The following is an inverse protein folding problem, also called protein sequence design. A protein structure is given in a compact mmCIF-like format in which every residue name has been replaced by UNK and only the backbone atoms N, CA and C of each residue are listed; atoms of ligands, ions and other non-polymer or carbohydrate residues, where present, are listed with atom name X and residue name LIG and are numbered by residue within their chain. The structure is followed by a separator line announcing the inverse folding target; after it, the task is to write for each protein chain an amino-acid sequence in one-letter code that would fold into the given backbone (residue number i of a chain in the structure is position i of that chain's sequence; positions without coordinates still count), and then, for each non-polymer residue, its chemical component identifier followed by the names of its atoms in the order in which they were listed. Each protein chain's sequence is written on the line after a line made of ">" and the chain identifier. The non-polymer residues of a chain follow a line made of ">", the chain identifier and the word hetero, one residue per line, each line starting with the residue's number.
data_IF_052582652688
#
_entry.id   IF_052582652688
#
_cell.length_a   1.000
_cell.length_b   1.000
_cell.length_c   1.000
_cell.angle_alpha   90.00
_cell.angle_beta   90.00
_cell.angle_gamma   90.00
#
_symmetry.space_group_name_H-M   'P 1'
#
loop_
_entity.id
_entity.type
_entity.pdbx_description
1 polymer ?
#
# COMPACT_ATOMS: atom_id res chain seq x y z
N UNK A 1 -49.35 42.27 -40.86
CA UNK A 1 -48.34 43.57 -40.07
C UNK A 1 -48.32 43.08 -38.79
N UNK A 2 -47.15 42.90 -38.06
CA UNK A 2 -46.90 42.58 -36.85
C UNK A 2 -47.78 41.94 -35.91
N UNK A 3 -47.15 41.50 -34.92
CA UNK A 3 -45.73 41.22 -34.30
C UNK A 3 -45.75 40.11 -33.66
N UNK A 4 -44.09 40.09 -34.03
CA UNK A 4 -43.18 39.21 -33.00
C UNK A 4 -42.45 40.09 -31.50
N UNK A 5 -42.66 39.15 -30.77
CA UNK A 5 -41.77 39.45 -29.18
C UNK A 5 -42.51 39.44 -28.19
N UNK A 6 -41.85 37.88 -27.54
CA UNK A 6 -41.59 37.84 -26.17
C UNK A 6 -40.30 37.27 -25.64
N UNK A 7 -39.08 37.80 -25.60
CA UNK A 7 -37.97 37.77 -24.94
C UNK A 7 -38.11 36.92 -23.27
N UNK A 8 -37.44 36.14 -22.81
CA UNK A 8 -36.11 35.72 -23.03
C UNK A 8 -36.13 34.94 -21.53
N UNK A 9 -34.99 33.96 -21.92
CA UNK A 9 -34.15 33.50 -20.26
C UNK A 9 -33.05 32.82 -21.00
N UNK A 10 -31.92 33.62 -21.22
CA UNK A 10 -30.70 33.14 -20.53
C UNK A 10 -29.62 32.47 -21.36
N UNK A 11 -29.06 33.14 -22.32
CA UNK A 11 -27.72 32.11 -23.10
C UNK A 11 -26.35 32.75 -21.87
N UNK A 12 -25.71 32.14 -21.99
CA UNK A 12 -24.30 32.11 -21.28
C UNK A 12 -24.06 31.87 -19.98
N UNK A 13 -23.10 30.89 -19.81
CA UNK A 13 -22.54 30.07 -18.14
C UNK A 13 -21.47 29.44 -18.33
N UNK A 14 -20.32 29.34 -19.07
CA UNK A 14 -19.11 28.98 -18.76
C UNK A 14 -19.09 27.61 -17.70
N UNK A 15 -18.63 27.16 -17.79
CA UNK A 15 -17.15 26.49 -17.58
C UNK A 15 -16.72 25.03 -18.47
N UNK A 16 -15.36 25.69 -19.32
CA UNK A 16 -14.78 24.93 -20.20
C UNK A 16 -13.47 24.42 -18.58
N UNK A 17 -13.25 23.13 -18.59
CA UNK A 17 -11.67 22.39 -18.31
C UNK A 17 -12.01 20.93 -18.11
N UNK A 18 -11.58 20.51 -19.41
CA UNK A 18 -10.00 20.07 -19.10
C UNK A 18 -9.50 20.02 -17.59
N UNK A 19 -10.12 19.44 -17.20
CA UNK A 19 -9.43 18.71 -15.81
C UNK A 19 -9.89 17.18 -15.69
N UNK A 20 -8.96 16.33 -16.31
CA UNK A 20 -9.09 15.25 -16.27
C UNK A 20 -8.15 14.89 -14.73
N UNK A 21 -8.16 15.70 -14.01
CA UNK A 21 -7.36 15.29 -12.80
C UNK A 21 -8.38 14.84 -12.55
N UNK A 22 -8.00 13.28 -11.89
CA UNK A 22 -9.11 12.41 -11.21
C UNK A 22 -9.25 13.82 -9.25
N UNK A 23 -10.16 14.04 -9.61
CA UNK A 23 -10.91 14.42 -8.22
C UNK A 23 -10.98 12.89 -7.78
N UNK A 24 -10.28 12.49 -6.62
CA UNK A 24 -10.41 11.57 -5.24
C UNK A 24 -10.99 12.07 -5.08
N UNK A 25 -12.65 11.71 -5.19
CA UNK A 25 -13.53 11.89 -4.12
C UNK A 25 -13.55 10.71 -2.73
N UNK A 26 -13.30 11.78 -1.92
CA UNK A 26 -12.66 10.21 -0.46
C UNK A 26 -13.39 9.72 -0.27
N UNK A 27 -14.60 9.70 -0.88
CA UNK A 27 -15.73 8.00 -0.88
C UNK A 27 -15.45 6.83 -1.61
N UNK A 28 -14.98 7.63 -3.15
CA UNK A 28 -13.89 6.40 -3.73
C UNK A 28 -12.98 6.11 -3.25
N UNK A 29 -12.08 6.77 -2.52
CA UNK A 29 -10.93 6.52 -1.97
C UNK A 29 -11.10 4.88 -0.66
N UNK A 30 -12.31 5.54 -0.34
CA UNK A 30 -12.69 4.62 1.07
C UNK A 30 -13.11 3.21 0.35
N UNK A 31 -13.80 3.97 -0.44
CA UNK A 31 -14.45 2.28 -1.64
C UNK A 31 -13.58 1.42 -1.87
N UNK A 32 -12.36 1.81 -2.68
CA UNK A 32 -11.08 0.94 -3.02
C UNK A 32 -10.52 0.30 -2.23
N UNK A 33 -9.93 1.23 -0.56
CA UNK A 33 -9.54 0.67 -0.15
C UNK A 33 -10.25 -0.18 0.78
N UNK A 34 -11.59 -0.13 0.68
CA UNK A 34 -11.98 -1.17 1.54
C UNK A 34 -12.26 -2.37 0.73
N UNK A 35 -12.62 -2.23 -0.44
CA UNK A 35 -12.59 -3.52 -1.64
C UNK A 35 -11.29 -4.35 -1.83
N UNK A 36 -10.21 -3.50 -1.73
CA UNK A 36 -8.80 -4.47 -1.65
C UNK A 36 -7.79 -4.12 -0.63
N UNK A 37 -8.47 -4.06 0.67
CA UNK A 37 -7.65 -3.95 2.02
C UNK A 37 -6.90 -5.09 2.26
N UNK A 38 -6.82 -6.65 1.56
CA UNK A 38 -5.84 -7.44 2.00
C UNK A 38 -4.80 -6.64 0.77
N UNK A 39 -4.33 -5.93 -0.33
CA UNK A 39 -3.50 -6.07 -1.17
C UNK A 39 -2.61 -5.31 -0.48
N UNK A 40 -3.24 -4.35 0.44
CA UNK A 40 -2.20 -3.28 1.24
C UNK A 40 -1.36 -4.02 2.89
N UNK A 41 -2.61 -4.58 3.07
CA UNK A 41 -2.43 -5.68 4.36
C UNK A 41 -0.24 -6.86 3.14
N UNK A 42 -1.06 -7.43 2.45
CA UNK A 42 0.07 -7.73 2.15
C UNK A 42 1.54 -7.79 1.37
N UNK A 43 1.27 -6.07 1.21
CA UNK A 43 2.31 -5.15 0.47
C UNK A 43 3.07 -4.38 1.85
N UNK A 44 2.33 -4.67 2.80
CA UNK A 44 2.62 -4.35 4.21
C UNK A 44 3.46 -5.30 5.34
N UNK A 45 3.03 -6.49 4.75
CA UNK A 45 3.58 -7.52 5.29
C UNK A 45 4.87 -7.79 4.91
N UNK A 46 5.27 -7.85 2.89
CA UNK A 46 6.53 -8.20 2.32
C UNK A 46 6.48 -7.17 2.81
N UNK A 47 6.71 -5.69 3.12
CA UNK A 47 7.71 -4.66 2.96
C UNK A 47 8.38 -4.58 4.52
N UNK A 48 7.44 -4.98 5.47
CA UNK A 48 8.03 -5.44 6.88
C UNK A 48 8.63 -6.46 6.96
N UNK A 49 8.63 -7.80 6.62
CA UNK A 49 9.87 -8.49 6.24
C UNK A 49 10.79 -8.34 5.83
N UNK A 50 10.36 -7.59 4.64
CA UNK A 50 11.77 -7.46 3.51
C UNK A 50 13.03 -6.12 5.01
N UNK A 51 12.44 -5.27 5.33
CA UNK A 51 13.06 -4.14 6.59
C UNK A 51 13.93 -5.35 7.34
N UNK A 52 12.52 -5.88 8.00
CA UNK A 52 13.68 -7.14 9.32
C UNK A 52 14.57 -7.79 8.43
N UNK A 53 14.38 -8.47 7.25
CA UNK A 53 15.62 -9.25 7.04
C UNK A 53 17.22 -8.47 6.53
N UNK A 54 16.25 -7.38 5.86
CA UNK A 54 17.78 -6.49 5.85
C UNK A 54 18.50 -5.69 6.47
N UNK A 55 17.56 -5.89 7.59
CA UNK A 55 18.46 -5.69 8.97
C UNK A 55 18.75 -6.59 9.56
N UNK A 56 18.39 -8.36 9.74
CA UNK A 56 19.14 -9.07 10.12
C UNK A 56 20.23 -9.64 9.08
N UNK A 57 20.39 -9.13 8.17
CA UNK A 57 21.66 -8.90 7.49
C UNK A 57 22.61 -8.46 7.86
N UNK A 58 22.46 -6.61 8.27
CA UNK A 58 23.32 -5.70 8.29
C UNK A 58 24.44 -6.23 9.48
N UNK A 59 25.59 -6.20 9.08
CA UNK A 59 26.34 -6.20 9.79
C UNK A 59 26.33 -5.45 11.13
N UNK A 60 26.53 -6.47 12.48
CA UNK A 60 26.11 -4.70 13.44
C UNK A 60 27.41 -4.27 14.05
N UNK A 61 27.38 -3.05 14.45
CA UNK A 61 28.33 -1.77 14.71
C UNK A 61 28.29 -1.92 15.97
N UNK A 62 29.31 -1.53 16.76
CA UNK A 62 29.43 -1.33 18.31
C UNK A 62 30.25 -0.03 18.57
N UNK A 63 29.92 0.49 19.87
CA UNK A 63 30.41 2.02 19.76
C UNK A 63 30.79 2.03 21.29
N UNK A 64 32.15 2.41 21.43
CA UNK A 64 33.17 3.02 22.42
C UNK A 64 32.93 4.29 22.74
N UNK A 65 33.13 4.81 24.00
CA UNK A 65 32.66 6.13 23.50
C UNK A 65 34.44 6.35 25.02
N UNK A 66 35.01 7.88 24.88
CA UNK A 66 35.74 8.33 25.53
C UNK A 66 35.17 9.72 26.15
N UNK A 67 35.50 10.23 27.36
CA UNK A 67 35.53 11.92 27.35
C UNK A 67 36.80 12.34 28.01
N UNK A 68 37.00 13.59 27.20
CA UNK A 68 38.64 13.61 27.69
C UNK A 68 38.35 15.22 28.14
N UNK A 69 39.37 15.65 28.94
CA UNK A 69 38.96 16.81 29.83
C UNK A 69 39.89 17.68 29.39
N UNK A 70 40.26 18.73 28.57
CA UNK A 70 41.15 20.09 28.02
C UNK A 70 41.14 21.06 29.20
N UNK A 71 42.24 21.67 29.75
CA UNK A 71 42.73 22.58 30.81
C UNK A 71 43.87 23.28 30.52
N UNK A 72 43.94 24.87 30.59
CA UNK A 72 45.10 25.09 30.33
C UNK A 72 46.26 25.51 31.43
N UNK A 73 47.52 25.44 31.22
CA UNK A 73 48.00 26.03 32.53
C UNK A 73 47.72 26.93 33.35
N UNK A 74 47.76 27.15 34.77
CA UNK A 74 46.96 28.03 35.42
C UNK A 74 47.67 29.20 36.03
N UNK A 75 47.42 30.35 35.54
CA UNK A 75 47.95 31.62 35.93
C UNK A 75 47.62 31.54 37.40
N UNK A 76 48.25 32.48 37.85
CA UNK A 76 48.07 33.31 39.89
C UNK A 76 47.01 34.44 39.57
N UNK A 77 46.80 34.94 38.93
CA UNK A 77 45.56 35.85 38.80
C UNK A 77 44.58 35.43 38.33
N UNK A 78 43.08 36.20 38.76
CA UNK A 78 41.79 35.87 38.00
C UNK A 78 41.28 36.23 36.45
N UNK A 79 42.36 37.40 36.22
CA UNK A 79 42.33 37.60 34.60
C UNK A 79 43.35 36.73 33.89
N UNK A 80 43.91 35.92 34.13
CA UNK A 80 44.56 35.06 33.56
C UNK A 80 43.28 33.52 33.87
N UNK A 81 43.14 32.83 34.95
CA UNK A 81 41.97 32.34 35.02
C UNK A 81 40.37 32.22 34.00
N UNK A 82 40.31 33.62 33.90
CA UNK A 82 39.25 33.90 33.00
C UNK A 82 39.38 33.82 31.54
N UNK A 83 41.01 34.54 31.19
CA UNK A 83 41.27 34.43 29.73
C UNK A 83 41.49 32.59 29.48
N UNK A 84 42.42 32.17 30.27
CA UNK A 84 42.56 30.24 30.23
C UNK A 84 41.63 29.68 29.63
N UNK A 85 40.41 30.05 30.58
CA UNK A 85 39.01 29.30 30.40
C UNK A 85 38.35 29.45 28.94
N UNK A 86 38.43 30.74 28.55
CA UNK A 86 38.09 31.16 26.93
C UNK A 86 38.86 30.39 26.05
N UNK A 87 40.38 30.08 26.58
CA UNK A 87 41.10 29.72 25.10
C UNK A 87 40.85 28.21 25.37
N UNK A 88 40.36 27.22 26.44
CA UNK A 88 40.35 26.47 26.45
C UNK A 88 39.31 25.84 25.81
N UNK A 89 38.17 26.91 25.88
CA UNK A 89 36.95 26.86 24.96
C UNK A 89 37.94 26.86 23.55
N UNK A 90 38.43 27.64 23.03
CA UNK A 90 38.52 27.87 21.40
C UNK A 90 39.40 26.33 21.12
N UNK A 91 40.21 26.20 21.94
CA UNK A 91 40.92 24.59 21.20
C UNK A 91 40.46 23.52 21.87
N UNK A 92 39.14 23.63 22.30
CA UNK A 92 38.55 22.11 22.22
C UNK A 92 37.75 21.85 20.97
N UNK A 93 37.51 23.18 20.06
CA UNK A 93 37.22 22.76 18.37
C UNK A 93 38.19 22.27 17.64
N UNK A 94 39.42 22.40 17.85
CA UNK A 94 41.01 22.79 16.74
C UNK A 94 41.31 20.87 17.38
N UNK A 95 40.70 20.80 18.70
CA UNK A 95 41.42 19.18 19.24
C UNK A 95 40.20 18.79 18.99
N UNK A 96 38.92 18.47 18.35
CA UNK A 96 38.21 17.57 17.85
C UNK A 96 38.30 17.69 16.37
N UNK A 97 38.87 18.57 15.49
CA UNK A 97 39.34 17.98 14.40
C UNK A 97 40.74 17.25 14.53
N UNK A 98 41.77 17.40 14.99
CA UNK A 98 43.14 16.44 15.46
C UNK A 98 42.63 15.51 15.67
N UNK A 99 41.39 15.10 16.56
CA UNK A 99 40.96 13.62 17.33
C UNK A 99 40.67 12.77 15.90
N UNK A 100 39.73 13.69 14.94
CA UNK A 100 39.93 13.44 13.26
C UNK A 100 40.47 12.71 12.56
N UNK A 101 41.83 13.57 12.36
CA UNK A 101 43.08 13.39 11.78
C UNK A 101 43.74 12.44 11.88
N UNK A 102 44.42 11.95 11.04
CA UNK A 102 45.08 11.01 10.01
C UNK A 102 46.00 10.39 10.21
N UNK A 103 46.78 11.43 11.04
CA UNK A 103 48.30 11.21 11.83
C UNK A 103 47.80 10.42 12.85
N UNK A 104 46.61 11.35 13.95
CA UNK A 104 46.30 10.10 15.03
C UNK A 104 45.52 8.71 15.11
N UNK A 105 44.92 8.36 13.98
CA UNK A 105 44.51 7.40 13.37
C UNK A 105 45.80 6.42 12.84
N UNK A 106 46.66 7.31 12.05
CA UNK A 106 47.92 5.92 11.75
C UNK A 106 48.97 5.84 12.64
N UNK A 107 48.68 6.46 14.06
CA UNK A 107 49.26 5.71 15.43
C UNK A 107 48.28 4.90 15.76
N UNK A 108 47.31 4.87 16.31
CA UNK A 108 46.48 3.69 16.68
C UNK A 108 46.43 2.79 16.35
N UNK A 109 46.04 3.08 14.55
CA UNK A 109 46.55 1.44 14.09
C UNK A 109 47.84 0.90 14.20
N UNK A 110 49.06 1.69 14.07
CA UNK A 110 50.54 0.86 14.20
C UNK A 110 50.20 0.41 15.61
N UNK A 111 49.67 1.24 16.58
CA UNK A 111 49.76 0.70 18.09
C UNK A 111 49.20 -0.17 18.19
N UNK A 112 47.90 -0.94 17.52
CA UNK A 112 47.62 -1.73 18.35
C UNK A 112 47.70 -2.89 16.59
N UNK A 113 48.23 -2.53 15.98
CA UNK A 113 48.66 -3.48 14.63
C UNK A 113 47.39 -4.25 13.88
N UNK A 114 46.40 -2.97 13.89
CA UNK A 114 45.08 -3.05 13.17
C UNK A 114 44.98 -3.35 11.34
N UNK A 115 44.86 -3.91 11.14
CA UNK A 115 44.48 -4.65 9.85
C UNK A 115 43.45 -3.87 8.57
N UNK A 116 43.24 -2.55 9.60
CA UNK A 116 42.68 -1.27 8.61
C UNK A 116 43.36 -0.28 8.15
N UNK A 117 43.18 0.39 7.37
CA UNK A 117 44.21 1.86 6.99
C UNK A 117 43.37 2.76 7.70
N UNK A 118 44.76 4.05 8.05
CA UNK A 118 44.23 5.10 8.69
C UNK A 118 42.96 5.88 8.47
N UNK A 119 43.12 6.06 6.93
CA UNK A 119 41.32 6.43 6.86
C UNK A 119 39.99 5.47 7.09
N UNK A 120 40.13 4.56 6.69
CA UNK A 120 39.18 3.29 7.29
C UNK A 120 38.78 3.55 8.93
N UNK A 121 39.94 3.90 9.63
CA UNK A 121 39.80 4.08 11.03
C UNK A 121 39.00 5.40 11.31
N UNK A 122 39.24 6.89 10.54
CA UNK A 122 39.35 7.90 10.46
C UNK A 122 37.39 7.63 10.28
N UNK A 123 37.00 7.00 9.27
CA UNK A 123 35.54 7.35 9.11
C UNK A 123 34.39 6.34 10.20
N UNK A 124 35.71 6.01 11.34
CA UNK A 124 34.68 5.15 12.16
C UNK A 124 34.79 6.10 13.27
N UNK A 125 35.35 7.04 13.84
CA UNK A 125 35.83 8.02 14.92
C UNK A 125 35.15 9.58 14.63
N UNK A 126 34.81 9.64 15.54
CA UNK A 126 34.01 10.76 15.52
C UNK A 126 34.35 11.45 17.07
N UNK A 127 34.50 12.75 17.12
CA UNK A 127 34.52 13.48 18.38
C UNK A 127 34.01 15.11 18.11
N UNK A 128 33.35 14.92 19.40
CA UNK A 128 32.26 15.67 19.67
C UNK A 128 32.28 16.91 21.06
N UNK A 129 32.09 18.40 20.69
CA UNK A 129 32.18 18.83 21.96
C UNK A 129 30.93 19.85 22.19
N UNK A 130 30.53 20.12 23.65
CA UNK A 130 29.53 20.81 23.71
C UNK A 130 29.75 22.33 23.63
N UNK A 131 28.99 23.04 23.42
CA UNK A 131 29.12 24.91 22.87
C UNK A 131 29.47 24.71 24.59
N UNK A 132 30.68 26.05 24.88
CA UNK A 132 31.02 26.43 26.30
C UNK A 132 31.64 25.30 27.21
N UNK A 133 32.11 23.97 26.55
CA UNK A 133 32.60 23.14 27.34
C UNK A 133 33.72 22.80 26.85
N UNK A 134 34.70 22.54 28.35
CA UNK A 134 35.80 21.99 27.88
C UNK A 134 36.22 20.61 28.15
N UNK A 135 34.69 19.22 27.61
CA UNK A 135 34.97 18.01 27.38
C UNK A 135 34.76 17.79 26.28
N UNK A 136 35.74 16.93 25.41
CA UNK A 136 35.57 16.12 24.10
C UNK A 136 34.85 14.68 24.49
N UNK A 137 33.99 14.21 23.66
CA UNK A 137 33.49 13.02 24.09
C UNK A 137 34.35 12.59 22.25
N UNK A 138 34.61 11.40 22.52
CA UNK A 138 35.37 10.79 21.67
C UNK A 138 34.69 9.39 21.27
N UNK A 139 34.16 9.24 20.21
CA UNK A 139 33.24 7.84 19.75
C UNK A 139 33.55 6.93 18.74
N UNK A 140 33.65 5.75 18.82
CA UNK A 140 34.48 4.83 17.94
C UNK A 140 33.53 3.66 17.55
N UNK A 141 32.96 3.63 16.60
CA UNK A 141 32.32 2.40 15.94
C UNK A 141 33.27 1.26 15.16
N UNK A 142 32.99 0.35 15.40
CA UNK A 142 33.55 -1.17 14.95
C UNK A 142 32.67 -2.83 15.35
N UNK A 143 32.71 -3.59 14.41
CA UNK A 143 32.30 -4.53 14.54
C UNK A 143 32.45 -5.37 15.10
N UNK A 144 33.76 -5.09 15.96
CA UNK A 144 33.61 -6.45 17.19
C UNK A 144 33.86 -4.72 18.51
N UNK A 145 32.86 -5.29 19.86
CA UNK A 145 33.07 -4.69 20.86
C UNK A 145 34.25 -3.86 21.52
N UNK A 146 35.12 -5.63 21.76
CA UNK A 146 36.32 -5.15 22.43
C UNK A 146 36.94 -4.08 21.43
N UNK A 147 37.26 -4.68 20.26
CA UNK A 147 38.26 -3.68 19.59
C UNK A 147 37.77 -2.02 19.60
N UNK A 148 36.27 -2.00 19.63
CA UNK A 148 36.01 -0.53 19.12
C UNK A 148 36.02 -0.26 21.26
N UNK A 149 36.28 -0.56 21.75
CA UNK A 149 36.74 -0.06 23.25
C UNK A 149 38.24 0.03 22.99
N UNK A 150 38.89 -0.63 22.69
CA UNK A 150 40.80 -0.57 22.77
C UNK A 150 41.08 0.57 21.98
N UNK A 151 40.20 0.30 20.83
CA UNK A 151 40.65 1.45 19.77
C UNK A 151 40.08 3.11 20.37
N UNK A 152 39.47 3.50 21.04
CA UNK A 152 38.50 4.50 21.65
C UNK A 152 39.63 4.64 22.78
N UNK A 153 40.38 4.12 23.55
CA UNK A 153 41.00 3.94 24.76
C UNK A 153 42.45 4.31 24.24
N UNK A 154 42.73 3.31 22.93
CA UNK A 154 44.37 3.80 22.54
C UNK A 154 44.56 5.02 21.80
N UNK A 155 43.44 5.77 21.07
CA UNK A 155 43.52 6.87 20.02
C UNK A 155 43.26 7.99 21.34
N UNK A 156 42.70 7.76 22.39
CA UNK A 156 42.49 9.08 23.59
C UNK A 156 43.85 8.73 24.17
N UNK A 157 44.71 7.96 24.37
CA UNK A 157 46.15 7.60 24.68
C UNK A 157 47.03 8.74 24.30
N UNK A 158 46.76 7.91 22.74
CA UNK A 158 47.80 8.59 21.73
C UNK A 158 47.23 10.30 21.64
N UNK A 159 46.05 10.60 21.98
CA UNK A 159 45.82 12.27 21.56
C UNK A 159 46.58 12.81 22.75
N UNK A 160 46.40 12.16 23.59
CA UNK A 160 47.29 13.24 25.00
C UNK A 160 48.49 13.31 24.67
N UNK A 161 49.03 12.26 23.56
CA UNK A 161 50.78 12.54 23.85
C UNK A 161 51.27 13.23 22.44
N UNK A 162 50.19 13.15 21.61
CA UNK A 162 50.43 14.41 20.35
C UNK A 162 49.94 15.47 20.92
N UNK A 163 48.97 15.80 21.73
CA UNK A 163 48.69 17.05 22.46
C UNK A 163 49.74 17.86 23.02
N UNK A 164 50.74 16.61 23.98
CA UNK A 164 51.80 17.26 24.58
C UNK A 164 52.74 17.80 23.64
N UNK A 165 53.29 16.89 22.53
CA UNK A 165 54.08 17.39 21.70
C UNK A 165 53.86 18.71 20.96
N UNK A 166 52.47 19.00 20.52
CA UNK A 166 52.06 19.98 20.06
C UNK A 166 52.04 21.40 20.91
N UNK A 167 51.66 21.29 22.21
CA UNK A 167 51.23 22.55 23.20
C UNK A 167 52.67 22.51 24.16
N UNK A 168 53.90 21.50 24.16
CA UNK A 168 55.16 21.99 24.70
C UNK A 168 55.94 23.23 24.13
N UNK A 169 56.51 23.99 24.24
CA UNK A 169 57.20 24.87 23.80
C UNK A 169 58.94 24.29 23.58
N UNK A 170 59.76 25.01 22.41
CA UNK A 170 60.97 24.22 22.24
C UNK A 170 61.59 24.52 23.46
N UNK A 171 61.40 25.21 24.56
CA UNK A 171 62.20 25.74 25.61
C UNK A 171 62.11 24.86 26.42
N UNK A 172 60.93 23.72 26.17
CA UNK A 172 61.10 22.69 27.40
C UNK A 172 59.96 23.10 28.31
N UNK A 173 59.34 24.17 28.25
CA UNK A 173 58.65 24.38 29.55
C UNK A 173 57.59 23.92 29.58
N UNK A 174 56.82 23.69 30.98
CA UNK A 174 55.27 23.75 30.92
C UNK A 174 54.10 23.88 29.67
N UNK A 175 53.49 22.15 29.08
CA UNK A 175 52.45 22.51 28.28
C UNK A 175 51.54 23.68 28.26
N UNK A 176 51.02 24.52 27.25
CA UNK A 176 50.10 25.67 27.28
C UNK A 176 48.99 24.99 27.77
N UNK A 177 48.49 23.92 27.10
CA UNK A 177 47.26 22.95 27.28
C UNK A 177 47.52 21.86 27.51
N UNK A 178 46.40 20.83 28.14
CA UNK A 178 47.08 19.78 29.10
C UNK A 178 45.34 18.68 28.47
N UNK A 179 45.33 17.64 28.05
CA UNK A 179 44.17 16.49 27.53
C UNK A 179 44.48 15.86 28.86
N UNK A 180 43.52 15.01 29.51
CA UNK A 180 43.25 14.04 30.34
C UNK A 180 42.26 13.47 30.36
N UNK A 181 42.54 11.89 30.17
CA UNK A 181 41.12 11.34 30.11
C UNK A 181 40.72 11.00 31.26
N UNK A 182 39.21 11.73 30.94
CA UNK A 182 38.45 11.77 32.08
C UNK A 182 37.30 10.40 32.39
N UNK A 183 36.93 9.64 31.10
CA UNK A 183 36.52 8.90 31.34
C UNK A 183 36.54 7.83 30.15
N UNK A 184 36.86 6.63 30.73
CA UNK A 184 37.40 5.37 29.97
C UNK A 184 36.18 4.73 28.87
N UNK A 185 37.01 4.32 27.98
CA UNK A 185 35.62 3.50 27.16
C UNK A 185 35.72 1.94 27.63
N UNK A 186 34.22 2.12 28.43
CA UNK A 186 34.23 0.65 28.82
C UNK A 186 33.31 -0.56 27.06
N UNK A 187 33.53 -1.75 27.54
CA UNK A 187 32.57 -2.99 26.48
C UNK A 187 31.25 -2.29 26.11
N UNK A 188 31.16 -1.88 25.00
CA UNK A 188 29.23 -1.76 24.58
C UNK A 188 28.57 -3.07 25.11
N UNK A 189 27.65 -3.50 25.36
CA UNK A 189 26.45 -4.48 25.09
C UNK A 189 25.53 -4.88 24.40
N UNK A 190 25.07 -3.81 23.63
CA UNK A 190 24.77 -3.92 22.23
C UNK A 190 25.12 -3.26 21.15
N UNK A 191 24.69 -3.62 20.18
CA UNK A 191 24.89 -3.02 19.19
C UNK A 191 24.20 -1.70 18.86
N UNK A 192 25.01 -0.68 18.05
CA UNK A 192 23.89 0.68 17.49
C UNK A 192 23.56 0.71 16.20
N UNK A 193 23.93 -0.21 15.79
CA UNK A 193 23.77 -0.44 14.58
C UNK A 193 23.76 -2.22 14.02
N UNK A 194 22.17 -2.74 13.27
CA UNK A 194 21.18 -1.91 12.70
C UNK A 194 20.63 -1.69 13.87
N UNK A 195 19.52 -0.27 13.76
CA UNK A 195 18.80 0.07 14.10
C UNK A 195 17.09 -0.19 13.87
N UNK A 196 17.17 -1.41 14.64
CA UNK A 196 15.81 -2.42 14.47
C UNK A 196 14.51 -1.75 14.24
N UNK A 197 13.99 -0.75 15.05
CA UNK A 197 13.11 -0.22 15.40
C UNK A 197 12.35 0.97 14.36
N UNK A 198 13.76 1.81 14.33
CA UNK A 198 13.57 2.73 13.28
C UNK A 198 13.78 1.67 11.69
N UNK A 199 14.17 1.00 11.19
CA UNK A 199 14.12 0.10 10.24
C UNK A 199 12.75 -0.53 9.77
N UNK A 200 12.34 -1.11 10.87
CA UNK A 200 10.78 -1.76 10.70
C UNK A 200 9.63 -0.32 10.75
N UNK A 201 10.24 0.72 11.24
CA UNK A 201 8.97 1.66 11.31
C UNK A 201 9.02 2.22 9.77
N UNK A 202 10.22 2.73 9.15
CA UNK A 202 10.29 2.90 7.77
C UNK A 202 10.04 1.78 6.65
N UNK A 203 10.37 0.58 7.06
CA UNK A 203 9.72 -0.17 6.65
C UNK A 203 7.98 -0.13 6.36
N UNK A 204 7.03 -0.10 7.60
CA UNK A 204 6.10 -0.35 8.12
C UNK A 204 5.35 0.80 6.79
N UNK A 205 6.15 2.49 7.05
CA UNK A 205 5.70 3.18 6.48
C UNK A 205 5.68 3.28 4.84
N UNK A 206 7.13 3.09 4.45
CA UNK A 206 6.74 2.59 2.98
C UNK A 206 5.72 1.47 2.50
N UNK A 207 5.99 0.55 3.00
CA UNK A 207 4.34 -0.55 2.56
C UNK A 207 2.78 -0.45 2.73
N UNK A 208 2.89 0.75 3.51
CA UNK A 208 1.71 1.49 3.81
C UNK A 208 0.95 2.56 2.70
N UNK A 209 2.43 3.13 1.87
CA UNK A 209 2.43 4.25 1.18
C UNK A 209 1.87 2.88 -0.16
N UNK A 210 3.15 2.43 -0.20
CA UNK A 210 3.07 1.34 -2.02
C UNK A 210 1.85 0.49 -1.86
N UNK A 211 1.53 0.04 -0.49
CA UNK A 211 -0.08 -0.94 -0.34
C UNK A 211 -0.94 0.28 -1.23
N UNK A 212 -1.43 1.25 -0.62
CA UNK A 212 -2.54 2.13 -0.68
C UNK A 212 -2.04 2.30 -2.39
N UNK A 213 -1.38 2.90 -2.78
CA UNK A 213 -0.98 3.18 -3.99
C UNK A 213 -1.17 2.02 -5.37
N UNK A 214 -0.84 0.72 -5.05
CA UNK A 214 -1.07 -0.26 -5.60
C UNK A 214 -2.53 -1.13 -5.52
N UNK A 215 -3.24 -0.55 -4.20
CA UNK A 215 -4.79 -0.66 -4.39
C UNK A 215 -5.52 0.13 -5.46
N UNK A 216 -5.01 1.42 -5.22
CA UNK A 216 -5.91 2.60 -6.04
C UNK A 216 -5.54 2.33 -7.50
N UNK A 217 -4.35 1.78 -7.76
CA UNK A 217 -4.07 1.48 -9.10
C UNK A 217 -5.20 0.63 -9.73
N UNK A 218 -5.14 -0.39 -8.98
CA UNK A 218 -5.57 -1.79 -9.40
C UNK A 218 -7.34 -1.61 -9.41
N UNK A 219 -7.77 -0.47 -8.76
CA UNK A 219 -9.70 -0.21 -8.64
C UNK A 219 -9.29 0.45 -9.85
N UNK A 220 -8.56 1.60 -10.25
CA UNK A 220 -8.57 2.30 -11.78
C UNK A 220 -8.49 1.56 -12.99
N UNK A 221 -7.60 0.10 -12.70
CA UNK A 221 -7.57 -0.90 -13.80
C UNK A 221 -8.42 -1.47 -14.15
N UNK A 222 -9.66 -1.57 -13.07
CA UNK A 222 -11.08 -2.67 -12.94
C UNK A 222 -11.97 -2.09 -13.98
N UNK A 223 -11.70 -2.63 -15.13
CA UNK A 223 -12.85 -2.25 -15.91
C UNK A 223 -14.40 -3.12 -15.96
N UNK A 224 -14.46 -3.47 -14.22
CA UNK A 224 -15.81 -4.27 -14.32
C UNK A 224 -16.56 -3.33 -13.82
N UNK A 225 -18.24 -3.26 -14.52
CA UNK A 225 -19.46 -2.28 -14.41
C UNK A 225 -19.74 -2.93 -12.86
N UNK A 226 -19.55 -2.00 -11.83
CA UNK A 226 -19.75 -2.63 -10.54
C UNK A 226 -21.24 -2.19 -9.89
N UNK A 227 -21.84 -0.57 -10.97
CA UNK A 227 -22.94 0.13 -10.26
C UNK A 227 -23.56 0.43 -11.06
N UNK A 228 -25.21 0.26 -11.11
CA UNK A 228 -26.41 0.36 -11.54
C UNK A 228 -26.05 1.60 -12.75
N UNK A 229 -25.92 2.98 -11.76
CA UNK A 229 -25.31 4.59 -13.01
C UNK A 229 -24.18 4.11 -14.05
N UNK A 230 -23.02 3.11 -13.31
CA UNK A 230 -22.16 3.05 -14.78
C UNK A 230 -23.16 2.61 -15.72
N UNK A 231 -23.71 1.74 -15.51
CA UNK A 231 -24.69 0.96 -16.84
C UNK A 231 -25.45 1.47 -17.70
N UNK A 232 -26.13 2.67 -16.99
CA UNK A 232 -27.15 3.10 -17.41
C UNK A 232 -26.36 4.29 -18.41
N UNK A 233 -24.93 4.88 -18.10
CA UNK A 233 -24.11 6.33 -18.57
C UNK A 233 -23.84 5.36 -19.60
N UNK A 234 -23.53 4.22 -19.82
CA UNK A 234 -22.49 3.59 -20.78
C UNK A 234 -23.29 2.93 -21.92
N UNK A 235 -24.55 2.56 -21.65
CA UNK A 235 -25.32 1.64 -22.25
C UNK A 235 -26.54 3.14 -23.00
N UNK A 236 -26.68 3.89 -22.13
CA UNK A 236 -27.83 4.59 -22.39
C UNK A 236 -29.38 3.96 -22.85
N UNK A 237 -29.43 3.16 -22.01
CA UNK A 237 -30.61 2.13 -21.74
C UNK A 237 -31.08 2.35 -20.19
N UNK A 238 -32.06 2.21 -19.74
CA UNK A 238 -33.17 2.00 -18.45
C UNK A 238 -32.80 0.37 -17.92
N UNK A 239 -32.24 0.41 -16.63
CA UNK A 239 -32.13 -0.84 -15.85
C UNK A 239 -33.89 -1.62 -15.80
N UNK A 240 -34.26 -2.35 -16.84
CA UNK A 240 -35.62 -3.43 -16.28
C UNK A 240 -35.32 -4.25 -14.80
N UNK A 241 -34.38 -4.44 -14.33
CA UNK A 241 -34.62 -5.12 -13.76
C UNK A 241 -32.84 -5.54 -12.59
N UNK A 242 -32.51 -5.66 -11.38
CA UNK A 242 -31.57 -6.23 -10.51
C UNK A 242 -31.72 -7.52 -9.79
N UNK A 243 -30.63 -8.67 -10.52
CA UNK A 243 -31.16 -9.96 -9.52
C UNK A 243 -29.93 -10.13 -8.99
N UNK A 244 -30.43 -10.90 -7.55
CA UNK A 244 -28.98 -10.92 -6.55
C UNK A 244 -28.40 -12.51 -7.01
N UNK A 245 -27.39 -11.91 -6.56
CA UNK A 245 -25.96 -13.17 -7.50
C UNK A 245 -26.70 -14.24 -5.78
N UNK A 246 -27.11 -15.39 -6.26
CA UNK A 246 -26.92 -16.88 -5.19
C UNK A 246 -26.32 -18.20 -6.01
N UNK A 247 -25.27 -17.99 -5.35
CA UNK A 247 -24.74 -18.96 -6.01
C UNK A 247 -25.08 -20.88 -6.29
N UNK A 248 -25.95 -21.02 -5.04
CA UNK A 248 -26.57 -22.17 -5.11
C UNK A 248 -27.31 -22.49 -6.22
N UNK A 249 -27.85 -21.20 -6.73
CA UNK A 249 -28.49 -21.28 -7.94
C UNK A 249 -27.78 -21.62 -9.05
N UNK A 250 -26.38 -21.46 -9.22
CA UNK A 250 -25.61 -21.99 -10.71
C UNK A 250 -26.03 -23.82 -10.91
N UNK A 251 -26.71 -24.41 -9.53
CA UNK A 251 -26.92 -25.45 -9.69
C UNK A 251 -28.13 -26.37 -9.87
N UNK A 252 -29.24 -25.30 -9.60
CA UNK A 252 -31.03 -25.26 -9.89
C UNK A 252 -31.45 -24.08 -10.18
N UNK A 253 -31.33 -23.65 -11.50
CA UNK A 253 -31.71 -22.50 -12.41
C UNK A 253 -33.31 -22.21 -12.09
N UNK A 254 -34.38 -22.99 -11.81
CA UNK A 254 -35.48 -22.90 -11.69
C UNK A 254 -35.84 -22.66 -10.21
N UNK A 255 -36.42 -21.40 -9.57
CA UNK A 255 -36.94 -20.79 -8.91
C UNK A 255 -38.14 -21.24 -7.89
N UNK A 256 -38.34 -22.06 -6.97
CA UNK A 256 -39.96 -22.44 -6.47
C UNK A 256 -40.46 -20.98 -6.36
N UNK A 257 -41.71 -20.69 -6.67
CA UNK A 257 -42.62 -19.34 -6.29
C UNK A 257 -43.27 -19.63 -5.10
N UNK A 258 -43.16 -21.25 -4.30
CA UNK A 258 -44.18 -21.52 -3.57
C UNK A 258 -44.15 -21.11 -2.55
N UNK A 259 -42.60 -20.21 -2.13
CA UNK A 259 -42.19 -19.71 -0.95
C UNK A 259 -42.34 -18.56 -1.05
N UNK A 260 -43.29 -18.01 -0.54
CA UNK A 260 -43.63 -16.44 -0.07
C UNK A 260 -42.59 -15.24 -0.29
N UNK A 261 -41.59 -15.69 0.76
CA UNK A 261 -40.94 -14.68 1.09
C UNK A 261 -39.20 -14.86 0.45
N UNK A 262 -39.46 -15.39 -0.55
CA UNK A 262 -37.82 -15.54 -1.32
C UNK A 262 -37.85 -13.85 -1.89
N UNK A 263 -36.34 -13.76 -1.38
CA UNK A 263 -36.13 -12.17 -2.23
C UNK A 263 -35.50 -12.43 -3.60
N UNK A 264 -35.46 -13.73 -4.13
CA UNK A 264 -34.78 -13.81 -5.44
C UNK A 264 -36.11 -13.86 -6.27
N UNK A 265 -37.72 -14.68 -5.93
CA UNK A 265 -38.98 -14.55 -6.24
C UNK A 265 -39.25 -13.40 -6.23
N UNK A 266 -38.99 -12.44 -5.62
CA UNK A 266 -39.38 -10.90 -5.59
C UNK A 266 -39.03 -9.96 -6.71
N UNK A 267 -37.60 -10.61 -6.52
CA UNK A 267 -37.18 -9.53 -8.14
C UNK A 267 -37.47 -10.33 -9.08
N UNK A 268 -37.71 -11.56 -9.55
CA UNK A 268 -38.43 -12.00 -10.85
C UNK A 268 -39.74 -11.27 -11.11
N UNK A 269 -40.63 -11.56 -10.23
CA UNK A 269 -42.30 -10.79 -9.40
C UNK A 269 -41.87 -8.98 -10.46
N UNK A 270 -40.92 -8.57 -9.76
CA UNK A 270 -40.52 -6.98 -10.11
C UNK A 270 -40.44 -7.08 -11.62
N UNK A 271 -39.63 -7.88 -11.92
CA UNK A 271 -38.75 -7.65 -13.27
C UNK A 271 -39.97 -8.14 -14.14
N UNK A 272 -41.02 -9.19 -14.01
CA UNK A 272 -42.31 -9.50 -14.84
C UNK A 272 -42.82 -8.26 -15.34
N UNK A 273 -43.34 -7.80 -13.96
CA UNK A 273 -44.04 -5.91 -13.62
C UNK A 273 -43.22 -4.85 -14.75
N UNK A 274 -41.77 -5.18 -14.67
CA UNK A 274 -41.32 -3.88 -15.01
C UNK A 274 -41.58 -4.25 -16.87
N UNK A 275 -41.37 -5.62 -17.34
CA UNK A 275 -41.48 -6.21 -18.50
C UNK A 275 -42.96 -5.65 -19.75
N UNK A 276 -44.16 -5.93 -18.04
CA UNK A 276 -45.60 -5.81 -18.62
C UNK A 276 -45.81 -4.15 -19.52
N UNK A 277 -44.43 -3.01 -18.02
CA UNK A 277 -44.84 -2.06 -18.75
C UNK A 277 -43.79 -1.42 -19.69
N UNK A 278 -42.89 -2.04 -20.38
CA UNK A 278 -42.06 -1.62 -21.01
C UNK A 278 -42.75 -1.03 -22.20
N UNK A 279 -43.91 -1.44 -22.49
CA UNK A 279 -44.68 -0.88 -24.09
C UNK A 279 -46.21 -0.98 -23.39
N UNK A 280 -47.20 0.11 -23.04
CA UNK A 280 -48.01 0.33 -22.35
C UNK A 280 -49.46 -0.21 -23.30
N UNK A 281 -48.95 0.61 -24.79
CA UNK A 281 -50.21 0.28 -25.78
C UNK A 281 -50.15 -1.37 -26.42
N UNK A 282 -48.88 -1.60 -26.44
CA UNK A 282 -48.41 -3.09 -27.01
C UNK A 282 -47.47 -3.45 -26.36
N UNK A 283 -47.88 -4.88 -25.41
CA UNK A 283 -47.06 -5.15 -24.31
C UNK A 283 -46.61 -6.64 -24.92
N UNK A 284 -45.02 -6.76 -24.84
CA UNK A 284 -43.90 -7.43 -25.32
C UNK A 284 -44.58 -9.42 -25.22
N UNK A 285 -44.79 -9.69 -26.56
CA UNK A 285 -45.16 -11.27 -26.48
C UNK A 285 -44.12 -12.11 -26.84
N UNK A 286 -42.76 -11.61 -27.75
CA UNK A 286 -41.55 -11.72 -27.75
C UNK A 286 -40.20 -11.68 -27.00
N UNK A 287 -39.44 -12.27 -26.21
CA UNK A 287 -39.15 -11.49 -25.26
C UNK A 287 -37.53 -12.65 -25.95
N UNK A 288 -36.30 -11.76 -25.79
CA UNK A 288 -34.93 -12.48 -26.73
C UNK A 288 -34.56 -12.26 -25.05
N UNK A 289 -33.61 -13.13 -24.52
CA UNK A 289 -32.84 -12.69 -23.01
C UNK A 289 -31.31 -13.51 -23.82
N UNK A 290 -30.47 -12.58 -23.83
CA UNK A 290 -29.39 -12.43 -24.29
C UNK A 290 -27.98 -11.53 -23.27
N UNK A 291 -26.61 -11.70 -23.62
CA UNK A 291 -25.74 -11.26 -22.55
C UNK A 291 -24.35 -11.45 -23.30
N UNK A 292 -23.38 -10.36 -23.19
CA UNK A 292 -22.30 -9.88 -23.61
C UNK A 292 -21.04 -11.19 -23.59
N UNK A 293 -21.44 -11.72 -22.58
CA UNK A 293 -20.12 -12.94 -22.21
C UNK A 293 -20.97 -14.09 -21.68
N UNK A 294 -20.49 -15.80 -22.23
CA UNK A 294 -21.05 -16.53 -21.50
C UNK A 294 -20.90 -16.67 -19.64
N UNK A 295 -21.73 -17.29 -19.37
CA UNK A 295 -22.26 -17.30 -17.52
C UNK A 295 -22.61 -16.51 -16.94
N UNK A 296 -23.44 -14.90 -17.51
CA UNK A 296 -24.03 -14.37 -17.10
C UNK A 296 -25.25 -14.48 -16.58
N UNK A 297 -25.76 -15.90 -16.48
CA UNK A 297 -26.93 -16.16 -16.21
C UNK A 297 -27.93 -16.46 -17.09
N UNK A 298 -28.00 -15.39 -18.69
CA UNK A 298 -29.19 -16.00 -19.72
C UNK A 298 -30.10 -17.26 -19.31
N UNK A 299 -29.47 -18.55 -19.31
CA UNK A 299 -30.63 -19.35 -19.04
C UNK A 299 -31.32 -19.60 -18.11
N UNK A 300 -30.73 -19.15 -16.50
CA UNK A 300 -31.35 -18.89 -15.66
C UNK A 300 -32.49 -17.86 -15.70
N UNK A 301 -32.55 -16.74 -15.98
CA UNK A 301 -33.45 -15.44 -15.99
C UNK A 301 -34.02 -15.93 -16.77
N UNK A 302 -34.05 -16.63 -18.19
CA UNK A 302 -35.03 -16.94 -19.09
C UNK A 302 -35.80 -18.07 -18.42
N UNK A 303 -35.59 -18.92 -17.83
CA UNK A 303 -36.43 -19.65 -16.92
C UNK A 303 -37.15 -19.05 -16.06
N UNK A 304 -36.56 -17.97 -15.27
CA UNK A 304 -36.98 -17.99 -14.20
C UNK A 304 -37.82 -16.92 -14.09
N UNK A 305 -38.07 -15.79 -15.72
CA UNK A 305 -38.70 -15.12 -16.25
C UNK A 305 -39.78 -15.46 -16.91
N UNK A 306 -40.09 -17.05 -17.44
CA UNK A 306 -40.82 -17.53 -18.21
C UNK A 306 -41.82 -17.70 -16.82
N UNK A 307 -41.18 -18.48 -15.85
CA UNK A 307 -41.73 -19.13 -14.43
C UNK A 307 -42.86 -17.34 -13.98
N UNK A 308 -42.02 -16.39 -13.38
CA UNK A 308 -42.88 -15.85 -13.15
C UNK A 308 -43.80 -15.22 -13.62
N UNK A 309 -43.96 -15.09 -14.98
CA UNK A 309 -45.13 -15.19 -16.19
C UNK A 309 -46.40 -16.42 -16.29
N UNK A 310 -45.17 -17.35 -15.77
CA UNK A 310 -46.42 -18.52 -15.54
C UNK A 310 -47.63 -18.40 -14.24
N UNK A 311 -46.93 -18.01 -13.18
CA UNK A 311 -47.39 -17.43 -12.09
C UNK A 311 -48.62 -16.34 -11.78
N UNK A 312 -48.46 -15.38 -13.56
CA UNK A 312 -49.59 -14.61 -13.46
C UNK A 312 -50.56 -15.08 -14.67
N UNK A 313 -50.79 -16.38 -14.54
CA UNK A 313 -51.63 -17.03 -15.40
C UNK A 313 -51.42 -16.63 -16.98
N UNK A 314 -50.44 -16.37 -17.63
CA UNK A 314 -50.00 -16.08 -18.78
C UNK A 314 -49.80 -17.55 -19.28
N UNK A 315 -49.98 -17.89 -20.82
CA UNK A 315 -49.37 -19.05 -21.47
C UNK A 315 -48.01 -18.55 -21.70
N UNK A 316 -46.94 -19.42 -21.32
CA UNK A 316 -45.74 -18.90 -22.03
C UNK A 316 -45.02 -20.31 -22.55
N UNK A 317 -44.43 -20.27 -23.76
CA UNK A 317 -43.26 -21.14 -24.28
C UNK A 317 -42.20 -20.50 -24.27
N UNK A 318 -41.21 -21.38 -23.28
CA UNK A 318 -40.02 -21.11 -23.78
C UNK A 318 -39.14 -21.75 -24.37
N UNK A 319 -38.23 -21.43 -24.98
CA UNK A 319 -37.39 -22.24 -26.36
C UNK A 319 -36.08 -21.36 -25.76
N UNK A 320 -35.27 -23.11 -26.14
CA UNK A 320 -33.95 -22.96 -25.85
C UNK A 320 -33.44 -22.40 -27.22
N UNK A 321 -32.61 -21.32 -27.18
CA UNK A 321 -32.23 -20.86 -28.61
C UNK A 321 -30.83 -20.99 -28.62
N UNK A 322 -30.37 -21.17 -27.82
CA UNK A 322 -28.42 -21.45 -27.73
C UNK A 322 -28.54 -23.21 -28.49
N UNK A 323 -28.47 -23.27 -29.87
CA UNK A 323 -27.88 -24.27 -30.50
C UNK A 323 -26.51 -25.21 -30.20
N UNK A 324 -25.80 -24.23 -29.61
CA UNK A 324 -24.56 -24.55 -29.46
C UNK A 324 -23.82 -24.94 -28.04
N UNK A 325 -24.72 -24.74 -26.77
CA UNK A 325 -24.78 -25.51 -25.78
C UNK A 325 -26.06 -25.43 -25.19
N UNK A 326 -27.26 -25.81 -25.70
CA UNK A 326 -28.45 -25.87 -24.88
C UNK A 326 -29.01 -26.79 -23.73
N UNK A 327 -28.66 -26.02 -23.01
CA UNK A 327 -28.91 -25.99 -21.33
C UNK A 327 -30.33 -26.46 -20.52
N UNK A 328 -31.64 -25.73 -21.34
CA UNK A 328 -33.10 -25.79 -20.47
C UNK A 328 -33.73 -27.17 -20.29
N UNK A 329 -33.24 -28.01 -21.19
CA UNK A 329 -34.00 -29.14 -21.04
C UNK A 329 -33.25 -29.88 -19.63
N UNK A 330 -32.16 -29.81 -18.86
CA UNK A 330 -31.02 -30.21 -17.94
C UNK A 330 -31.88 -29.33 -16.61
N UNK A 331 -32.08 -28.50 -16.40
CA UNK A 331 -32.43 -27.40 -15.84
C UNK A 331 -34.24 -27.80 -15.17
N UNK A 332 -34.80 -27.61 -16.60
CA UNK A 332 -36.11 -28.57 -16.19
C UNK A 332 -36.57 -29.57 -16.38
N UNK A 333 -35.77 -30.39 -16.08
CA UNK A 333 -36.17 -31.94 -16.44
C UNK A 333 -36.86 -32.68 -17.53
N UNK A 334 -36.38 -32.44 -18.72
CA UNK A 334 -36.85 -32.45 -19.58
C UNK A 334 -36.37 -33.53 -21.05
N UNK A 335 -37.03 -33.86 -21.78
CA UNK A 335 -36.60 -35.05 -22.49
C UNK A 335 -35.20 -33.92 -24.16
N UNK A 336 -34.52 -33.97 -23.84
CA UNK A 336 -33.41 -33.34 -25.11
C UNK A 336 -33.59 -34.01 -26.38
N UNK A 337 -34.12 -35.13 -26.78
CA UNK A 337 -34.13 -35.27 -28.30
C UNK A 337 -34.53 -34.60 -29.36
N UNK A 338 -35.48 -34.25 -28.81
CA UNK A 338 -36.76 -33.11 -29.90
C UNK A 338 -36.78 -32.32 -29.31
N UNK A 339 -36.74 -31.16 -30.17
CA UNK A 339 -36.64 -29.41 -30.46
C UNK A 339 -36.51 -28.13 -31.08
N UNK A 340 -36.08 -27.33 -30.97
CA UNK A 340 -36.64 -26.14 -31.48
C UNK A 340 -35.67 -26.55 -32.89
N UNK A 341 -34.76 -26.64 -33.03
CA UNK A 341 -34.01 -27.23 -34.16
C UNK A 341 -34.54 -28.37 -35.14
N UNK A 342 -34.96 -29.44 -34.68
CA UNK A 342 -35.72 -30.62 -35.04
C UNK A 342 -37.05 -30.16 -35.70
N UNK A 343 -37.76 -29.40 -34.86
CA UNK A 343 -38.96 -28.24 -35.81
C UNK A 343 -38.71 -27.41 -36.81
N UNK A 344 -37.34 -26.77 -36.87
CA UNK A 344 -37.05 -25.98 -38.28
C UNK A 344 -36.65 -26.69 -39.10
N UNK A 345 -35.83 -28.06 -38.62
CA UNK A 345 -35.06 -28.70 -40.17
C UNK A 345 -36.54 -29.59 -40.68
N UNK A 346 -38.44 -29.62 -40.32
CA UNK A 346 -39.41 -30.76 -40.74
C UNK A 346 -39.00 -31.71 -40.10
N UNK A 347 -38.56 -32.05 -39.11
CA UNK A 347 -38.32 -33.26 -38.85
C UNK A 347 -39.05 -33.96 -37.60
N UNK A 348 -40.13 -32.50 -37.14
CA UNK A 348 -40.87 -33.08 -36.31
C UNK A 348 -42.00 -32.25 -35.84
N UNK A 349 -43.62 -31.86 -36.36
CA UNK A 349 -44.20 -30.97 -35.73
C UNK A 349 -43.60 -30.09 -34.43
N UNK A 350 -44.62 -28.96 -34.50
CA UNK A 350 -44.92 -27.96 -33.53
C UNK A 350 -45.29 -28.84 -32.05
N UNK A 351 -45.73 -29.58 -32.11
CA UNK A 351 -47.18 -30.36 -30.98
C UNK A 351 -46.13 -31.31 -30.40
N UNK A 352 -45.19 -31.99 -31.21
CA UNK A 352 -44.20 -33.51 -30.81
C UNK A 352 -43.12 -32.48 -30.41
N UNK A 353 -42.69 -31.21 -30.25
CA UNK A 353 -41.80 -30.76 -29.83
C UNK A 353 -42.06 -30.04 -28.37
N UNK A 354 -42.80 -29.98 -28.32
CA UNK A 354 -43.78 -28.80 -27.15
C UNK A 354 -43.84 -29.60 -25.73
N UNK A 355 -43.14 -29.65 -24.52
CA UNK A 355 -43.39 -30.31 -23.47
C UNK A 355 -43.74 -29.21 -22.44
N UNK A 356 -44.60 -30.12 -21.75
CA UNK A 356 -44.95 -29.80 -20.47
C UNK A 356 -44.16 -29.89 -18.85
N UNK A 357 -43.66 -28.29 -18.32
CA UNK A 357 -42.73 -28.74 -17.35
C UNK A 357 -43.22 -29.19 -15.84
N UNK A 358 -42.61 -29.15 -15.40
CA UNK A 358 -43.39 -30.03 -13.77
C UNK A 358 -43.51 -29.00 -12.98
N UNK A 359 -43.27 -27.34 -13.05
CA UNK A 359 -43.72 -26.52 -12.44
C UNK A 359 -44.94 -25.75 -12.67
N UNK A 360 -45.74 -25.44 -11.56
CA UNK A 360 -47.13 -25.95 -11.52
C UNK A 360 -47.45 -24.03 -11.99
N UNK A 361 -48.17 -23.95 -12.85
CA UNK A 361 -49.04 -22.99 -13.52
C UNK A 361 -50.10 -23.07 -12.58
N UNK A 362 -50.51 -22.02 -11.63
CA UNK A 362 -51.82 -22.13 -10.63
C UNK A 362 -53.02 -21.85 -11.08
#
# INVERSE_FOLDING_TARGET
>A
MRGRIIELSNPWGRSTGVEGVVALNLQAFVKALRSRWITVCVTVLVAVLGAGLLTLLTTPLYQASTRLFVSTASGTSVTDIYQGNRFSQERVISYTELLMGQTLAQRTVDKLGLEISAPALQDRVNATSKLDTVLIDVTVLDESAIRARDIANTLSDEFVVLVRELETPEDGDTPDARVIVEQRASIPDDPVVPRTIPNLLTGLALGVILGIGLAVLRDVLDNTVKDRESLEETTGTAIVGSIPLDKDRRKQAAISFDNENSPIAEAFRKLRTNLQFLAVDNPPRVIVVTSSVPSEGKSTTAINVALALAEADHNVVLVDGDLRRPTLHRYLDLVGTVGFSTVLSGGATLDEALQKTRFPVR
#
